data_IF_764032552360
#
_entry.id   IF_764032552360
#
_cell.length_a   1.000
_cell.length_b   1.000
_cell.length_c   1.000
_cell.angle_alpha   90.00
_cell.angle_beta   90.00
_cell.angle_gamma   90.00
#
_symmetry.space_group_name_H-M   'P 1'
#
loop_
_entity.id
_entity.type
_entity.pdbx_description
1 polymer ?
#
# COMPACT_ATOMS: atom_id res chain seq x y z
N UNK A 1 18.31 1.08 -0.20
CA UNK A 1 17.11 -0.19 -0.58
C UNK A 1 16.30 0.29 -1.20
N UNK A 2 15.15 -0.56 -2.11
CA UNK A 2 14.86 -0.26 -2.92
C UNK A 2 13.10 -0.65 -2.55
N UNK A 3 12.88 -1.13 -1.69
CA UNK A 3 11.71 -1.71 -0.88
C UNK A 3 11.34 -1.23 0.51
N UNK A 4 10.16 -1.06 0.94
CA UNK A 4 9.96 -0.99 2.01
C UNK A 4 10.55 -1.71 3.34
N UNK A 5 10.41 -3.39 2.48
CA UNK A 5 11.09 -4.17 3.81
C UNK A 5 12.68 -4.30 3.66
N UNK A 6 13.68 -3.42 2.90
CA UNK A 6 14.97 -3.20 2.88
C UNK A 6 15.64 -2.13 4.08
N UNK A 7 14.14 -1.23 3.38
CA UNK A 7 14.56 -0.03 4.73
C UNK A 7 14.26 -0.24 6.17
N UNK A 8 13.74 -0.84 6.30
CA UNK A 8 13.10 -1.63 7.77
C UNK A 8 13.84 -2.36 8.15
N UNK A 9 14.47 -3.50 7.48
CA UNK A 9 15.81 -4.03 8.15
C UNK A 9 17.12 -3.48 8.13
N UNK A 10 17.18 -2.05 7.26
CA UNK A 10 18.60 -1.72 7.49
C UNK A 10 18.34 -0.91 8.54
N UNK A 11 17.35 -0.03 8.79
CA UNK A 11 16.91 0.74 10.17
C UNK A 11 17.15 0.09 11.35
N UNK A 12 16.29 -1.48 11.55
CA UNK A 12 16.77 -2.18 12.41
C UNK A 12 17.87 -3.02 12.12
N UNK A 13 18.98 -2.66 11.32
CA UNK A 13 20.41 -3.61 11.68
C UNK A 13 19.91 -5.09 11.08
N UNK A 14 18.83 -5.71 11.12
CA UNK A 14 18.49 -6.95 11.22
C UNK A 14 17.15 -7.17 10.78
N UNK A 15 16.73 -7.96 10.51
CA UNK A 15 15.11 -8.42 9.89
C UNK A 15 14.50 -8.21 10.99
N UNK A 16 13.38 -7.34 11.11
CA UNK A 16 12.73 -6.63 12.66
C UNK A 16 11.20 -8.14 12.41
N UNK A 17 11.32 -8.74 13.34
CA UNK A 17 10.26 -9.94 14.07
C UNK A 17 8.79 -9.26 13.76
N UNK A 18 8.01 -10.21 13.63
CA UNK A 18 6.20 -9.80 13.54
C UNK A 18 6.29 -9.01 14.73
N UNK A 19 5.48 -8.12 15.12
CA UNK A 19 4.71 -6.92 16.30
C UNK A 19 5.71 -6.04 16.12
N UNK A 20 7.14 -5.96 15.59
CA UNK A 20 8.04 -5.05 15.74
C UNK A 20 7.55 -3.39 15.14
N UNK A 21 7.71 -1.95 16.11
CA UNK A 21 7.37 -1.19 15.39
C UNK A 21 8.50 -0.33 15.26
N UNK A 22 8.68 0.27 14.25
CA UNK A 22 9.68 1.31 13.60
C UNK A 22 9.16 2.61 13.76
N UNK A 23 9.69 3.85 13.81
CA UNK A 23 9.43 4.75 13.80
C UNK A 23 10.29 5.76 13.37
N UNK A 24 9.96 6.42 11.89
CA UNK A 24 10.60 7.27 11.23
C UNK A 24 9.73 8.55 10.33
N UNK A 25 10.34 9.64 10.04
CA UNK A 25 9.77 10.86 9.56
C UNK A 25 8.25 11.07 10.08
N UNK A 26 8.19 10.83 11.58
CA UNK A 26 6.22 10.83 12.02
C UNK A 26 5.74 9.86 11.83
N UNK A 27 6.02 8.86 10.83
CA UNK A 27 5.25 7.45 10.49
C UNK A 27 5.61 6.30 11.18
N UNK A 28 4.50 5.57 11.50
CA UNK A 28 4.95 4.10 12.53
C UNK A 28 4.87 3.32 11.71
N UNK A 29 5.74 2.31 11.44
CA UNK A 29 5.76 1.08 10.45
C UNK A 29 5.54 -0.05 11.81
N UNK A 30 4.62 -0.65 11.92
CA UNK A 30 4.44 -1.82 12.40
C UNK A 30 4.15 -2.90 11.28
N UNK A 31 5.18 -4.01 11.69
CA UNK A 31 5.88 -5.28 10.70
C UNK A 31 4.36 -6.29 11.05
N UNK A 32 3.50 -6.16 10.48
CA UNK A 32 2.27 -7.87 10.66
C UNK A 32 2.85 -9.34 10.53
N UNK A 33 3.68 -9.24 9.55
CA UNK A 33 4.60 -10.14 8.89
C UNK A 33 5.92 -10.12 8.49
N UNK A 34 7.07 -11.07 8.83
CA UNK A 34 8.21 -11.16 8.67
C UNK A 34 8.68 -12.57 8.30
N UNK A 35 9.55 -13.33 7.51
CA UNK A 35 9.83 -14.43 7.81
C UNK A 35 11.35 -14.08 7.78
N UNK A 36 12.31 -15.13 8.61
CA UNK A 36 13.50 -15.21 8.98
C UNK A 36 14.65 -14.03 8.28
N UNK A 37 14.34 -13.96 6.55
CA UNK A 37 15.14 -13.33 5.59
C UNK A 37 14.57 -11.77 4.71
N UNK A 38 13.11 -11.52 5.31
CA UNK A 38 12.35 -10.85 4.67
C UNK A 38 11.07 -9.98 5.17
N UNK A 39 10.55 -8.62 5.54
CA UNK A 39 9.32 -8.18 5.91
C UNK A 39 8.60 -8.23 4.69
N UNK A 40 7.75 -9.89 4.95
CA UNK A 40 6.61 -9.68 3.88
C UNK A 40 4.72 -8.69 4.00
N UNK A 41 4.36 -8.17 4.84
CA UNK A 41 3.85 -7.06 5.13
C UNK A 41 3.82 -6.09 6.55
N UNK A 42 3.60 -5.07 6.40
CA UNK A 42 4.24 -3.63 7.05
C UNK A 42 2.57 -2.69 6.95
N UNK A 43 2.26 -2.52 8.16
CA UNK A 43 0.95 -1.48 8.56
C UNK A 43 1.92 -0.29 8.86
N UNK A 44 1.45 0.95 8.13
CA UNK A 44 1.89 2.27 8.22
C UNK A 44 0.54 2.88 8.77
N UNK A 45 0.92 3.64 10.21
CA UNK A 45 0.62 4.41 10.78
C UNK A 45 1.09 5.92 11.10
N UNK A 46 0.49 6.98 10.94
CA UNK A 46 0.82 8.55 10.67
C UNK A 46 0.84 8.24 12.62
N UNK A 47 1.67 8.82 13.43
CA UNK A 47 1.38 9.52 14.35
C UNK A 47 0.12 10.57 14.78
N UNK A 48 -0.47 10.63 14.93
CA UNK A 48 -1.18 11.76 14.88
C UNK A 48 -0.84 12.68 16.27
N UNK A 49 0.02 14.00 15.45
CA UNK A 49 0.57 15.15 16.02
C UNK A 49 -0.76 15.66 16.63
N UNK A 50 -0.83 15.76 18.28
CA UNK A 50 -1.52 16.28 18.61
C UNK A 50 -1.92 17.98 18.37
N UNK A 51 -3.50 17.38 17.82
CA UNK A 51 -3.73 18.65 16.84
C UNK A 51 -3.92 19.03 15.52
N UNK A 52 -3.43 17.95 14.91
CA UNK A 52 -4.09 17.35 13.54
C UNK A 52 -5.12 17.09 13.53
N UNK A 53 -6.39 17.75 12.74
CA UNK A 53 -7.60 17.62 12.42
C UNK A 53 -7.51 16.86 11.11
N UNK A 54 -7.75 15.52 10.96
CA UNK A 54 -7.62 14.45 9.71
C UNK A 54 -8.29 15.13 8.71
N UNK A 55 -8.19 16.04 8.22
CA UNK A 55 -8.61 16.42 6.68
C UNK A 55 -7.30 15.89 5.69
N UNK A 56 -7.57 14.94 4.85
CA UNK A 56 -6.64 13.77 4.57
C UNK A 56 -6.93 12.91 3.35
N UNK A 57 -6.73 13.00 2.35
CA UNK A 57 -7.48 11.81 1.74
C UNK A 57 -7.44 10.37 1.76
N UNK A 58 -8.97 9.87 1.66
CA UNK A 58 -9.21 8.58 1.66
C UNK A 58 -9.07 8.20 0.37
N UNK A 59 -7.81 7.10 0.06
CA UNK A 59 -7.61 6.41 -1.16
C UNK A 59 -8.71 6.25 -1.75
N UNK A 60 -9.81 6.87 -2.69
CA UNK A 60 -11.43 6.45 -3.34
C UNK A 60 -10.16 5.42 -4.45
N UNK A 61 -10.45 4.25 -4.83
CA UNK A 61 -9.90 3.76 -5.74
C UNK A 61 -10.61 4.18 -7.09
N UNK A 62 -10.35 5.38 -8.29
CA UNK A 62 -10.44 5.84 -9.12
C UNK A 62 -9.56 6.54 -9.98
N UNK A 63 -9.44 6.18 -10.82
CA UNK A 63 -9.74 6.03 -12.12
C UNK A 63 -8.45 6.20 -13.46
N UNK A 64 -8.52 5.58 -13.88
CA UNK A 64 -8.19 5.81 -15.40
C UNK A 64 -8.20 4.32 -16.52
N UNK A 65 -9.41 4.19 -16.87
CA UNK A 65 -9.32 3.65 -18.27
C UNK A 65 -8.77 4.36 -19.28
N UNK A 66 -8.55 3.20 -20.55
CA UNK A 66 -9.02 3.77 -21.76
C UNK A 66 -9.47 2.18 -22.99
N UNK A 67 -10.61 2.25 -23.56
CA UNK A 67 -10.65 1.96 -24.86
C UNK A 67 -10.20 0.74 -25.72
N UNK A 68 -11.58 -0.17 -25.84
CA UNK A 68 -11.93 -0.94 -27.24
C UNK A 68 -13.17 -0.40 -27.40
N UNK A 69 -13.28 0.69 -28.71
CA UNK A 69 -14.27 1.07 -29.48
C UNK A 69 -13.99 -0.23 -30.64
N UNK A 70 -15.18 -1.07 -30.93
CA UNK A 70 -16.05 -0.90 -32.38
C UNK A 70 -16.70 -1.95 -32.26
N UNK A 71 -17.72 -2.15 -32.63
CA UNK A 71 -19.36 -2.58 -33.27
C UNK A 71 -18.80 -3.37 -34.56
N UNK A 72 -19.40 -4.00 -35.13
CA UNK A 72 -20.70 -3.72 -35.53
C UNK A 72 -22.21 -4.69 -35.31
N UNK A 73 -22.96 -3.94 -35.35
CA UNK A 73 -24.52 -4.92 -35.21
C UNK A 73 -24.92 -5.30 -36.49
N UNK A 74 -26.17 -6.17 -36.90
CA UNK A 74 -26.23 -7.51 -37.18
C UNK A 74 -26.48 -7.82 -38.54
N UNK A 75 -27.29 -9.15 -38.51
CA UNK A 75 -28.45 -9.38 -39.45
C UNK A 75 -29.32 -10.24 -39.21
N UNK A 76 -30.60 -9.24 -39.47
CA UNK A 76 -31.95 -9.75 -39.39
C UNK A 76 -32.02 -11.29 -39.75
N UNK A 77 -32.92 -12.41 -39.04
CA UNK A 77 -32.90 -13.30 -39.66
C UNK A 77 -34.89 -13.87 -38.68
N UNK A 78 -36.31 -13.36 -39.41
CA UNK A 78 -37.61 -13.84 -39.43
C UNK A 78 -37.43 -15.15 -38.87
N UNK A 79 -37.96 -15.99 -37.77
CA UNK A 79 -38.47 -17.34 -38.46
C UNK A 79 -39.55 -17.68 -37.55
#
# INVERSE_FOLDING_TARGET
YETLGGFLTATAGRVPPPGSLVVWGGLTFTVKAADDRRVQKVEIARKPAAGATATGPQHTAGEKIPAALQAPVPPDKVH
#
